data_IF_091212869139
#
_entry.id   IF_091212869139
#
_cell.length_a   1.000
_cell.length_b   1.000
_cell.length_c   1.000
_cell.angle_alpha   90.00
_cell.angle_beta   90.00
_cell.angle_gamma   90.00
#
_symmetry.space_group_name_H-M   'P 1'
#
loop_
_entity.id
_entity.type
_entity.pdbx_description
1 polymer ?
#
# COMPACT_ATOMS: atom_id res chain seq x y z
N UNK A 1 12.84 5.66 -9.31
CA UNK A 1 13.44 4.04 -10.13
C UNK A 1 12.45 3.23 -9.37
N UNK A 2 12.76 2.26 -8.04
CA UNK A 2 12.48 1.36 -7.24
C UNK A 2 10.50 1.34 -7.63
N UNK A 3 10.00 2.50 -7.66
CA UNK A 3 8.71 2.23 -8.23
C UNK A 3 8.24 1.98 -9.34
N UNK A 4 9.74 2.09 -10.39
CA UNK A 4 9.02 1.67 -11.64
C UNK A 4 9.52 0.26 -11.83
N UNK A 5 10.50 -0.40 -11.05
CA UNK A 5 10.98 -1.54 -11.00
C UNK A 5 9.60 -2.69 -10.07
N UNK A 6 9.15 -2.25 -9.05
CA UNK A 6 7.87 -2.37 -8.73
C UNK A 6 6.92 -2.60 -9.97
N UNK A 7 6.69 -1.62 -10.68
CA UNK A 7 5.52 -1.69 -11.40
C UNK A 7 6.00 -3.10 -12.58
N UNK A 8 6.87 -3.06 -12.85
CA UNK A 8 7.30 -3.96 -13.86
C UNK A 8 7.33 -5.51 -13.14
N UNK A 9 7.45 -5.80 -12.00
CA UNK A 9 7.07 -6.61 -11.07
C UNK A 9 5.62 -7.13 -10.66
N UNK A 10 5.23 -6.54 -10.67
CA UNK A 10 3.31 -6.09 -10.76
C UNK A 10 3.02 -6.93 -12.04
N UNK A 11 3.53 -6.51 -13.33
CA UNK A 11 2.93 -7.21 -14.45
C UNK A 11 3.17 -8.53 -14.71
N UNK A 12 4.86 -8.47 -14.62
CA UNK A 12 4.89 -9.66 -14.69
C UNK A 12 4.44 -10.90 -13.59
N UNK A 13 3.66 -10.57 -12.60
CA UNK A 13 3.37 -11.64 -12.03
C UNK A 13 1.36 -11.20 -11.54
N UNK A 14 1.12 -10.71 -13.17
CA UNK A 14 -0.10 -10.81 -13.31
C UNK A 14 -1.12 -9.79 -11.77
N UNK A 15 -0.63 -8.70 -11.14
CA UNK A 15 -1.10 -8.20 -10.13
C UNK A 15 -1.99 -7.37 -10.73
N UNK A 16 -3.18 -7.00 -10.54
CA UNK A 16 -4.10 -6.00 -11.28
C UNK A 16 -3.53 -4.93 -10.36
N UNK A 17 -2.94 -3.73 -11.36
CA UNK A 17 -2.71 -2.51 -10.95
C UNK A 17 -4.04 -1.56 -10.73
N UNK A 18 -4.19 -1.26 -10.09
CA UNK A 18 -5.61 -0.32 -9.04
C UNK A 18 -4.86 1.11 -8.68
N UNK A 19 -5.64 2.25 -8.86
CA UNK A 19 -5.63 3.69 -8.12
C UNK A 19 -7.02 3.75 -7.26
N UNK A 20 -6.68 3.82 -6.09
CA UNK A 20 -7.76 4.34 -4.92
C UNK A 20 -7.80 5.37 -4.13
N UNK A 21 -8.23 5.55 -3.52
CA UNK A 21 -8.71 6.88 -3.05
C UNK A 21 -7.54 6.84 -1.95
N UNK A 22 -7.32 8.18 -1.56
CA UNK A 22 -5.95 8.41 -0.80
C UNK A 22 -6.77 9.32 0.69
N UNK A 23 -8.15 9.89 0.03
CA UNK A 23 -9.15 10.41 1.32
C UNK A 23 -10.29 8.90 1.38
N UNK A 24 -10.94 8.93 3.08
CA UNK A 24 -12.03 7.90 3.30
C UNK A 24 -12.52 8.95 4.68
N UNK A 25 -13.83 8.33 4.48
CA UNK A 25 -14.43 8.54 5.73
C UNK A 25 -14.59 7.74 7.06
N UNK A 26 -13.80 6.85 6.79
CA UNK A 26 -13.77 5.58 7.76
C UNK A 26 -11.96 5.42 7.65
N UNK A 27 -11.58 5.16 9.52
CA UNK A 27 -10.41 4.62 9.16
C UNK A 27 -10.30 3.66 9.35
N UNK A 28 -9.14 3.34 7.86
CA UNK A 28 -9.06 2.04 7.17
C UNK A 28 -7.82 1.42 7.70
N UNK A 29 -7.32 1.46 8.71
CA UNK A 29 -6.45 0.96 9.85
C UNK A 29 -6.56 1.13 11.32
N UNK A 30 -7.72 0.64 12.06
CA UNK A 30 -7.99 1.08 13.36
C UNK A 30 -6.67 0.70 14.42
N UNK A 31 -6.70 1.51 15.81
CA UNK A 31 -5.43 1.02 16.67
C UNK A 31 -6.37 -0.57 16.95
N UNK A 32 -5.71 -1.72 16.72
CA UNK A 32 -5.84 -2.49 17.37
C UNK A 32 -4.81 -4.11 16.61
N UNK A 33 -5.26 -5.21 17.62
CA UNK A 33 -4.08 -6.77 16.86
C UNK A 33 -3.85 -6.56 15.61
N UNK A 34 -3.08 -5.94 14.92
CA UNK A 34 -2.54 -6.14 13.55
C UNK A 34 -1.92 -4.78 13.28
N UNK A 35 -2.49 -3.22 13.65
CA UNK A 35 -2.40 -2.08 12.88
C UNK A 35 -2.20 -1.36 14.49
N UNK A 36 -1.10 -0.43 14.71
CA UNK A 36 -0.92 0.18 15.93
C UNK A 36 -0.59 1.97 15.11
N UNK A 37 -1.55 2.42 14.26
CA UNK A 37 -1.48 3.63 13.21
C UNK A 37 -2.69 4.47 13.93
N UNK A 38 -2.07 5.27 14.46
CA UNK A 38 -2.55 7.25 14.08
C UNK A 38 -3.55 7.34 12.60
N UNK A 39 -4.78 7.93 12.66
CA UNK A 39 -5.44 8.25 11.69
C UNK A 39 -4.99 9.51 11.26
N UNK A 40 -4.65 9.94 10.10
CA UNK A 40 -4.30 11.55 9.72
C UNK A 40 -5.78 12.24 9.55
N UNK A 41 -6.40 13.00 10.02
CA UNK A 41 -7.56 13.81 10.13
C UNK A 41 -7.30 14.55 9.53
N UNK A 42 -8.60 15.33 8.82
CA UNK A 42 -8.85 16.53 7.65
C UNK A 42 -10.07 16.83 7.87
N UNK A 43 -10.21 18.70 8.07
CA UNK A 43 -11.37 19.24 8.49
C UNK A 43 -11.38 19.84 6.84
N UNK A 44 -12.49 19.52 6.04
CA UNK A 44 -12.45 20.70 5.15
C UNK A 44 -12.85 21.64 5.06
N UNK A 45 -11.69 23.27 4.55
CA UNK A 45 -11.80 24.64 4.41
C UNK A 45 -13.14 25.03 4.17
N UNK A 46 -14.29 24.24 3.32
CA UNK A 46 -15.31 24.64 2.42
C UNK A 46 -16.37 24.62 3.74
N UNK A 47 -16.32 23.40 4.40
CA UNK A 47 -17.42 22.50 5.16
C UNK A 47 -16.64 22.18 6.77
N UNK A 48 -16.68 23.14 7.67
CA UNK A 48 -16.12 22.82 9.03
C UNK A 48 -17.10 21.52 9.33
N UNK A 49 -18.05 20.65 9.04
CA UNK A 49 -18.47 20.04 9.38
C UNK A 49 -18.38 18.69 9.03
N UNK A 50 -17.87 18.79 7.63
CA UNK A 50 -17.46 18.02 7.07
C UNK A 50 -15.83 17.10 7.22
N UNK A 51 -15.53 16.10 7.74
CA UNK A 51 -14.25 15.73 8.58
C UNK A 51 -14.32 14.44 7.64
N UNK A 52 -12.55 14.05 7.33
CA UNK A 52 -12.50 12.56 6.49
C UNK A 52 -10.99 12.65 6.81
N UNK A 53 -10.30 11.15 6.30
CA UNK A 53 -8.76 10.82 6.84
C UNK A 53 -8.43 10.63 5.24
N UNK A 54 -6.64 10.56 6.03
CA UNK A 54 -5.78 10.58 4.67
C UNK A 54 -5.94 8.83 5.35
N UNK A 55 -5.70 8.11 4.32
CA UNK A 55 -5.69 6.81 3.81
C UNK A 55 -3.85 6.10 4.48
N UNK A 56 -3.90 5.65 5.75
CA UNK A 56 -3.16 4.74 5.90
C UNK A 56 -2.38 3.19 5.49
N UNK A 57 -3.04 2.64 5.02
CA UNK A 57 -3.48 1.67 4.15
C UNK A 57 -4.91 1.76 3.06
N UNK A 58 -4.67 0.69 2.17
CA UNK A 58 -5.66 1.20 1.07
C UNK A 58 -6.47 -0.77 1.26
N UNK A 59 -5.89 -1.80 2.52
CA UNK A 59 -6.17 -2.93 2.52
C UNK A 59 -7.49 -3.58 1.89
N UNK A 60 -8.54 -2.76 2.98
CA UNK A 60 -10.17 -2.98 2.87
C UNK A 60 -10.49 -2.42 0.89
N UNK A 61 -9.79 -1.84 0.79
CA UNK A 61 -10.21 -1.48 -0.99
C UNK A 61 -9.68 -2.91 -1.96
N UNK A 62 -8.61 -3.32 -1.46
CA UNK A 62 -7.89 -4.30 -2.40
C UNK A 62 -8.86 -5.67 -2.17
N UNK A 63 -8.90 -5.84 -0.66
CA UNK A 63 -9.80 -7.31 -0.53
C UNK A 63 -11.19 -6.65 -0.89
N UNK A 64 -11.76 -5.95 -1.31
CA UNK A 64 -13.69 -5.36 -1.94
C UNK A 64 -12.93 -5.93 -3.62
N UNK A 65 -11.66 -5.33 -3.94
CA UNK A 65 -11.49 -5.62 -5.53
C UNK A 65 -11.56 -6.80 -6.07
N UNK A 66 -10.35 -7.95 -4.91
CA UNK A 66 -10.64 -9.40 -5.24
C UNK A 66 -11.84 -10.01 -5.09
N UNK A 67 -12.90 -9.71 -4.16
CA UNK A 67 -13.60 -10.37 -3.82
C UNK A 67 -15.02 -9.75 -5.01
N UNK A 68 -14.93 -8.73 -5.78
CA UNK A 68 -16.23 -8.20 -7.04
C UNK A 68 -15.20 -8.47 -8.10
N UNK A 69 -14.19 -8.57 -8.03
CA UNK A 69 -13.29 -9.34 -9.58
C UNK A 69 -12.75 -10.28 -9.56
N UNK A 70 -13.31 -11.20 -10.82
CA UNK A 70 -12.45 -12.32 -10.71
C UNK A 70 -11.03 -11.98 -11.11
N UNK A 71 -10.35 -11.85 -9.99
CA UNK A 71 -8.66 -11.88 -10.07
C UNK A 71 -7.84 -12.24 -8.88
N UNK A 72 -6.67 -12.69 -9.39
CA UNK A 72 -6.07 -13.48 -8.20
C UNK A 72 -5.65 -12.63 -7.09
N UNK A 73 -5.16 -11.55 -7.74
CA UNK A 73 -3.83 -10.40 -6.95
C UNK A 73 -4.25 -9.03 -7.84
N UNK A 74 -4.14 -8.58 -7.03
CA UNK A 74 -4.45 -6.57 -6.36
C UNK A 74 -3.29 -6.03 -5.44
N UNK A 75 -2.90 -4.45 -6.36
CA UNK A 75 -2.23 -3.95 -5.97
C UNK A 75 -1.97 -2.16 -6.33
N UNK A 76 -1.26 -1.62 -5.49
CA UNK A 76 -1.45 -0.38 -5.45
C UNK A 76 0.30 0.23 -5.12
N UNK A 77 1.10 1.63 -5.91
CA UNK A 77 1.64 2.30 -5.26
C UNK A 77 1.32 4.17 -4.84
N UNK A 78 1.57 3.98 -4.10
CA UNK A 78 1.23 5.55 -3.90
C UNK A 78 1.39 5.96 -2.59
N UNK A 79 1.25 7.30 -2.00
CA UNK A 79 1.15 7.80 -0.65
C UNK A 79 0.45 7.15 0.45
N UNK A 80 0.61 6.53 1.72
CA UNK A 80 -0.13 6.70 2.70
C UNK A 80 0.06 7.64 3.58
N UNK A 81 -0.83 7.95 4.89
CA UNK A 81 -0.32 8.79 5.87
C UNK A 81 -0.27 8.08 7.25
N UNK A 82 -0.08 8.86 8.14
CA UNK A 82 0.22 8.45 9.75
C UNK A 82 0.30 9.71 10.35
N UNK A 83 -1.03 9.82 11.78
CA UNK A 83 -0.73 11.42 12.50
C UNK A 83 0.24 10.75 14.16
N UNK A 84 0.88 9.83 13.74
CA UNK A 84 2.10 10.05 14.47
C UNK A 84 3.17 10.58 14.97
N UNK A 85 3.75 10.82 15.88
CA UNK A 85 4.74 11.78 15.61
C UNK A 85 5.68 11.31 15.04
N UNK A 86 6.50 12.17 14.37
CA UNK A 86 7.62 12.45 13.24
C UNK A 86 8.97 12.02 14.31
N UNK A 87 9.92 11.35 13.62
CA UNK A 87 11.20 10.98 13.56
C UNK A 87 12.16 11.10 13.12
N UNK A 88 13.42 10.53 13.00
CA UNK A 88 14.46 10.37 12.30
C UNK A 88 13.96 9.42 11.51
N UNK A 89 13.09 8.44 11.71
CA UNK A 89 13.19 7.01 11.20
C UNK A 89 11.41 7.35 10.33
N UNK A 90 10.47 7.72 11.50
CA UNK A 90 9.04 7.61 10.27
C UNK A 90 8.73 9.63 10.12
N UNK A 91 7.68 9.35 9.14
CA UNK A 91 7.35 10.29 8.19
C UNK A 91 6.09 10.34 8.57
N UNK A 92 4.75 11.79 8.18
CA UNK A 92 3.15 11.70 8.50
C UNK A 92 3.50 10.83 6.73
N UNK A 93 3.96 11.21 6.04
CA UNK A 93 3.17 10.84 4.79
C UNK A 93 4.77 9.57 4.27
N UNK A 94 4.44 8.71 3.63
CA UNK A 94 5.19 7.57 2.72
C UNK A 94 4.76 6.76 2.05
N UNK A 95 5.83 6.16 1.06
CA UNK A 95 5.32 5.94 -0.40
C UNK A 95 5.22 4.20 0.42
N UNK A 96 3.82 4.06 -0.55
CA UNK A 96 3.34 2.39 0.32
C UNK A 96 3.01 2.04 -1.20
N UNK A 97 3.95 0.56 -1.36
CA UNK A 97 3.17 -0.47 -1.96
C UNK A 97 2.72 -1.60 -1.36
N UNK A 98 1.02 -2.03 -2.01
CA UNK A 98 0.83 -3.12 -0.72
C UNK A 98 -0.13 -4.08 -2.08
N UNK A 99 -0.08 -5.11 -1.68
CA UNK A 99 -0.74 -6.42 -2.68
C UNK A 99 -1.71 -6.99 -1.52
N UNK A 100 -2.65 -7.36 -2.15
CA UNK A 100 -3.70 -8.37 -2.08
C UNK A 100 -3.84 -9.13 -2.72
N UNK A 101 -3.66 -10.79 -2.37
CA UNK A 101 -3.77 -12.23 -3.19
C UNK A 101 -4.56 -13.03 -2.38
N UNK A 102 -5.12 -14.06 -3.58
CA UNK A 102 -5.48 -15.34 -2.96
C UNK A 102 -5.04 -16.50 -2.64
N UNK A 103 -5.39 -16.96 -1.85
CA UNK A 103 -3.76 -18.20 -1.26
C UNK A 103 -3.75 -17.95 0.60
N UNK A 104 -3.32 -18.05 0.84
CA UNK A 104 -2.72 -18.50 2.47
C UNK A 104 -1.50 -17.60 2.91
N UNK A 105 -1.15 -17.44 4.01
CA UNK A 105 0.37 -16.91 4.36
C UNK A 105 1.25 -17.30 3.97
N UNK A 106 1.62 -18.55 3.40
CA UNK A 106 2.74 -19.27 2.62
C UNK A 106 2.89 -18.72 1.25
N UNK A 107 1.85 -18.37 0.89
CA UNK A 107 1.88 -18.05 -0.72
C UNK A 107 2.26 -16.57 -0.90
N UNK A 108 1.77 -15.96 0.44
CA UNK A 108 2.39 -14.36 0.59
C UNK A 108 3.63 -14.15 0.63
N UNK A 109 4.56 -15.08 1.74
CA UNK A 109 5.61 -15.07 1.83
C UNK A 109 6.68 -15.63 0.50
N UNK A 110 6.34 -16.54 -0.11
CA UNK A 110 7.10 -17.10 -1.28
C UNK A 110 7.10 -15.45 -2.48
N UNK A 111 6.21 -14.55 -2.39
CA UNK A 111 5.99 -13.53 -3.53
C UNK A 111 6.61 -12.71 -2.58
N UNK A 112 6.48 -12.21 -1.60
CA UNK A 112 7.52 -11.01 -1.00
C UNK A 112 9.07 -11.69 -0.82
N UNK A 113 9.40 -12.54 -0.98
CA UNK A 113 10.53 -13.47 -1.48
C UNK A 113 10.97 -12.91 -2.81
N UNK A 114 10.35 -13.11 -3.69
CA UNK A 114 10.06 -13.51 -5.46
C UNK A 114 10.50 -11.71 -5.32
N UNK A 115 9.52 -10.74 -5.14
CA UNK A 115 9.77 -10.03 -5.18
C UNK A 115 11.04 -8.37 -4.58
N UNK A 116 11.50 -9.59 -3.46
CA UNK A 116 12.95 -8.70 -2.92
C UNK A 116 13.86 -9.20 -3.85
N UNK A 117 13.67 -10.31 -4.19
CA UNK A 117 14.74 -11.26 -5.04
C UNK A 117 14.97 -10.60 -5.98
N UNK A 118 13.75 -9.90 -7.11
CA UNK A 118 14.02 -9.25 -8.41
C UNK A 118 14.23 -7.98 -8.28
N UNK A 119 13.77 -6.97 -7.22
CA UNK A 119 14.36 -5.73 -6.82
C UNK A 119 16.28 -6.03 -6.71
N UNK A 120 16.67 -6.22 -5.72
CA UNK A 120 17.85 -7.11 -5.60
C UNK A 120 18.32 -7.11 -6.67
N UNK A 121 18.35 -8.01 -7.62
CA UNK A 121 18.65 -8.37 -9.00
C UNK A 121 18.87 -7.24 -9.83
N UNK A 122 17.75 -6.29 -10.22
CA UNK A 122 17.54 -5.27 -10.82
C UNK A 122 18.75 -4.06 -10.98
N UNK A 123 18.73 -3.82 -9.37
CA UNK A 123 19.56 -2.51 -8.79
C UNK A 123 20.88 -2.94 -8.92
N UNK A 124 21.66 -4.24 -8.54
CA UNK A 124 22.66 -5.30 -8.81
C UNK A 124 23.52 -5.03 -10.30
N UNK A 125 22.30 -5.22 -11.20
CA UNK A 125 22.73 -5.21 -12.51
C UNK A 125 22.82 -3.93 -13.12
N UNK A 126 21.69 -2.77 -12.88
CA UNK A 126 22.49 -1.12 -12.82
C UNK A 126 23.81 -0.56 -12.74
N UNK A 127 24.06 -1.30 -11.47
CA UNK A 127 25.38 -1.28 -10.31
C UNK A 127 26.50 -1.77 -10.66
N UNK A 128 26.37 -2.58 -11.67
CA UNK A 128 27.50 -3.19 -11.62
C UNK A 128 28.56 -2.60 -12.82
N UNK A 129 29.79 -2.08 -12.27
CA UNK A 129 30.70 -1.61 -12.82
C UNK A 129 31.46 -2.19 -13.73
#
# INVERSE_FOLDING_TARGET
MTNKLTYIWMENNNVEIVNLPITTQSVTSPMGLGSDSKPYKVISKSNLNYEFYLADSMQFHLELMLRAKDISSVGYITNTFRGEQVDNRHLHQFNHFEIEMLGNLNNCKEKIIDYIKFIVNELIKKHKI
#
